data_IF_047987320817
#
_entry.id   IF_047987320817
#
_cell.length_a   1.000
_cell.length_b   1.000
_cell.length_c   1.000
_cell.angle_alpha   90.00
_cell.angle_beta   90.00
_cell.angle_gamma   90.00
#
_symmetry.space_group_name_H-M   'P 1'
#
loop_
_entity.id
_entity.type
_entity.pdbx_description
1 polymer ?
#
# COMPACT_ATOMS: atom_id res chain seq x y z
N UNK A 1 3.06 1.45 17.12
CA UNK A 1 3.86 0.02 16.43
C UNK A 1 5.25 -0.31 16.99
N UNK A 2 5.17 -1.14 17.41
CA UNK A 2 6.32 -2.42 18.22
C UNK A 2 7.51 -2.36 16.95
N UNK A 3 8.18 -1.12 17.17
CA UNK A 3 9.21 -0.67 16.21
C UNK A 3 10.64 -1.54 16.67
N UNK A 4 10.53 -2.39 18.26
CA UNK A 4 11.99 -3.17 18.83
C UNK A 4 11.92 -4.46 18.11
N UNK A 5 10.70 -5.33 17.92
CA UNK A 5 10.83 -6.23 17.14
C UNK A 5 11.24 -6.30 15.84
N UNK A 6 11.42 -4.89 14.68
CA UNK A 6 11.83 -4.96 13.78
C UNK A 6 13.44 -4.18 13.66
N UNK A 7 14.20 -3.82 14.52
CA UNK A 7 15.20 -3.55 14.79
C UNK A 7 16.08 -4.84 15.46
N UNK A 8 15.80 -5.41 16.02
CA UNK A 8 16.29 -6.78 16.17
C UNK A 8 16.43 -7.33 15.12
N UNK A 9 16.02 -7.09 13.75
CA UNK A 9 16.07 -7.71 12.59
C UNK A 9 17.94 -7.31 11.72
N UNK A 10 18.41 -6.49 12.28
CA UNK A 10 19.70 -5.40 12.21
C UNK A 10 20.87 -6.85 11.85
N UNK A 11 20.97 -7.76 12.76
CA UNK A 11 21.46 -8.72 13.20
C UNK A 11 21.75 -10.02 11.55
N UNK A 12 20.69 -9.51 10.77
CA UNK A 12 20.54 -10.46 9.93
C UNK A 12 21.69 -9.69 8.78
N UNK A 13 22.52 -10.61 8.31
CA UNK A 13 23.64 -10.31 7.55
C UNK A 13 22.93 -10.20 5.96
N UNK A 14 22.23 -11.32 5.45
CA UNK A 14 22.26 -10.77 3.94
C UNK A 14 20.85 -9.60 4.39
N UNK A 15 21.47 -8.36 2.98
CA UNK A 15 20.51 -7.36 3.28
C UNK A 15 19.21 -7.36 2.66
N UNK A 16 18.97 -8.19 1.71
CA UNK A 16 18.02 -8.31 0.79
C UNK A 16 16.68 -9.21 1.74
N UNK A 17 17.10 -10.34 2.39
CA UNK A 17 16.42 -11.32 3.39
C UNK A 17 16.02 -10.21 4.77
N UNK A 18 17.05 -9.38 5.36
CA UNK A 18 17.17 -8.63 6.05
C UNK A 18 15.64 -7.45 5.74
N UNK A 19 15.70 -6.41 4.50
CA UNK A 19 14.49 -6.02 4.38
C UNK A 19 13.55 -6.68 3.94
N UNK A 20 13.55 -8.02 3.43
CA UNK A 20 12.41 -8.51 3.37
C UNK A 20 11.95 -9.12 4.55
N UNK A 21 12.51 -9.60 5.79
CA UNK A 21 11.85 -9.82 6.57
C UNK A 21 11.52 -8.80 7.40
N UNK A 22 12.00 -7.55 7.47
CA UNK A 22 11.46 -6.02 8.25
C UNK A 22 9.90 -5.91 7.42
N UNK A 23 9.78 -5.70 6.18
CA UNK A 23 9.05 -5.52 5.40
C UNK A 23 7.67 -6.37 5.89
N UNK A 24 8.03 -7.96 6.17
CA UNK A 24 6.83 -9.01 6.29
C UNK A 24 6.85 -8.69 7.28
N UNK A 25 7.30 -8.41 8.44
CA UNK A 25 7.01 -7.78 10.24
C UNK A 25 5.95 -6.44 9.92
N UNK A 26 5.97 -5.74 8.98
CA UNK A 26 5.27 -4.34 8.86
C UNK A 26 4.41 -5.09 8.28
N UNK A 27 3.82 -5.51 7.25
CA UNK A 27 3.05 -6.28 6.21
C UNK A 27 1.87 -7.29 7.90
N UNK A 28 2.62 -7.78 8.73
CA UNK A 28 1.78 -8.49 9.75
C UNK A 28 1.25 -7.16 10.44
N UNK A 29 1.71 -6.20 11.36
CA UNK A 29 2.15 -5.14 11.74
C UNK A 29 0.45 -4.39 11.22
N UNK A 30 0.98 -4.39 9.87
CA UNK A 30 -0.88 -3.69 9.10
C UNK A 30 -1.99 -4.76 8.32
N UNK A 31 -1.75 -5.99 9.08
CA UNK A 31 -3.06 -6.64 8.92
C UNK A 31 -2.87 -6.65 7.35
N UNK A 32 -1.87 -6.56 6.37
CA UNK A 32 -1.75 -6.22 4.94
C UNK A 32 -1.55 -7.76 4.43
N UNK A 33 -1.01 -8.76 4.91
CA UNK A 33 -1.32 -10.43 4.72
C UNK A 33 -2.66 -11.22 4.45
N UNK A 34 -3.31 -10.45 5.29
CA UNK A 34 -4.74 -11.21 4.60
C UNK A 34 -5.16 -10.32 3.68
N UNK A 35 -5.11 -9.07 2.96
CA UNK A 35 -5.80 -8.14 2.21
C UNK A 35 -5.12 -8.78 0.99
N UNK A 36 -6.17 -9.11 -0.33
CA UNK A 36 -5.87 -9.59 -1.48
C UNK A 36 -6.02 -8.30 -2.41
N UNK A 37 -5.30 -7.98 -3.82
CA UNK A 37 -5.40 -7.55 -4.96
C UNK A 37 -7.30 -7.71 -5.34
N UNK A 38 -7.60 -8.71 -4.66
CA UNK A 38 -9.17 -8.64 -5.10
C UNK A 38 -10.47 -7.40 -3.82
N UNK A 39 -9.81 -7.48 -2.74
CA UNK A 39 -10.52 -6.32 -1.70
C UNK A 39 -10.00 -4.86 -2.36
N UNK A 40 -8.25 -4.79 -2.74
CA UNK A 40 -7.67 -3.37 -2.55
C UNK A 40 -7.92 -3.14 -3.71
N UNK A 41 -8.19 -3.46 -5.18
CA UNK A 41 -8.86 -2.55 -6.52
C UNK A 41 -10.00 -1.80 -6.41
N UNK A 42 -11.38 -2.27 -6.14
CA UNK A 42 -12.30 -1.57 -5.93
C UNK A 42 -12.43 -0.28 -4.87
N UNK A 43 -11.45 -0.75 -4.07
CA UNK A 43 -11.00 0.54 -2.87
C UNK A 43 -9.89 1.52 -3.80
N UNK A 44 -9.34 0.83 -4.38
CA UNK A 44 -8.30 2.15 -5.18
C UNK A 44 -9.05 2.73 -6.09
N UNK A 45 -10.10 2.46 -6.84
CA UNK A 45 -10.94 3.05 -7.73
C UNK A 45 -11.18 3.86 -7.38
N UNK A 46 -12.18 3.90 -6.09
CA UNK A 46 -12.34 5.09 -5.45
C UNK A 46 -11.90 6.09 -4.59
N UNK A 47 -10.79 6.02 -4.61
CA UNK A 47 -9.41 6.98 -4.38
C UNK A 47 -9.66 8.15 -5.17
N UNK A 48 -10.43 8.32 -6.30
CA UNK A 48 -10.22 9.12 -7.29
C UNK A 48 -10.23 8.64 -9.25
N UNK A 49 -11.09 10.00 -9.80
CA UNK A 49 -11.21 9.33 -11.10
C UNK A 49 -9.81 9.10 -11.79
N UNK A 50 -9.57 9.23 -13.11
CA UNK A 50 -8.40 9.43 -14.13
C UNK A 50 -7.70 10.47 -14.23
N UNK A 51 -8.34 11.57 -13.71
CA UNK A 51 -8.03 13.11 -13.72
C UNK A 51 -7.15 13.70 -12.75
N UNK A 52 -6.77 13.08 -11.29
CA UNK A 52 -6.49 13.55 -10.17
C UNK A 52 -5.18 12.86 -9.79
N UNK A 53 -4.04 13.03 -10.53
CA UNK A 53 -2.69 11.96 -10.01
C UNK A 53 -1.94 13.42 -9.68
N UNK A 54 -2.45 14.71 -9.80
CA UNK A 54 -1.27 15.45 -9.33
C UNK A 54 -1.69 16.05 -7.90
N UNK A 55 -3.37 16.06 -7.37
CA UNK A 55 -3.80 16.30 -6.00
C UNK A 55 -2.86 15.87 -5.02
N UNK A 56 -2.60 15.80 -3.77
CA UNK A 56 -2.16 14.88 -2.93
C UNK A 56 -3.77 14.73 -2.14
N UNK A 57 -3.90 13.16 -1.85
CA UNK A 57 -5.17 12.71 -0.99
C UNK A 57 -4.69 13.55 0.68
N UNK A 58 -6.21 13.45 0.86
CA UNK A 58 -6.33 14.21 2.39
C UNK A 58 -6.33 12.85 3.37
N UNK A 59 -5.53 12.95 4.76
CA UNK A 59 -5.53 12.07 4.95
C UNK A 59 -6.97 11.14 5.52
N UNK A 60 -8.17 12.14 5.62
CA UNK A 60 -9.39 11.53 5.43
C UNK A 60 -10.01 10.82 4.36
N UNK A 61 -9.10 10.95 3.09
CA UNK A 61 -9.44 9.99 2.22
C UNK A 61 -9.23 8.79 2.12
N UNK A 62 -7.65 8.87 2.93
CA UNK A 62 -6.80 7.84 2.47
C UNK A 62 -7.30 6.77 3.69
N UNK A 63 -7.89 7.56 5.08
CA UNK A 63 -8.43 6.41 5.95
C UNK A 63 -9.39 6.20 5.71
N UNK A 64 -10.63 6.73 5.02
CA UNK A 64 -11.55 6.32 4.54
C UNK A 64 -11.14 5.20 3.53
N UNK A 65 -10.57 5.39 2.74
CA UNK A 65 -10.43 4.11 1.78
C UNK A 65 -10.20 2.79 2.50
N UNK A 66 -8.95 3.00 3.14
CA UNK A 66 -8.39 1.81 4.39
C UNK A 66 -9.64 1.24 5.01
N UNK A 67 -10.34 2.31 5.72
CA UNK A 67 -11.64 1.23 6.79
C UNK A 67 -12.34 0.71 5.80
N UNK A 68 -12.91 1.26 4.56
CA UNK A 68 -13.61 0.01 3.87
C UNK A 68 -12.69 -1.06 3.17
N UNK A 69 -11.53 -1.23 2.96
CA UNK A 69 -10.80 -2.36 2.98
C UNK A 69 -10.85 -2.96 3.81
N UNK A 70 -10.74 -2.72 4.88
CA UNK A 70 -10.46 -3.69 6.29
C UNK A 70 -12.10 -4.14 6.74
N UNK A 71 -12.87 -3.13 6.56
CA UNK A 71 -14.50 -3.44 6.43
C UNK A 71 -14.85 -4.73 5.58
N UNK A 72 -14.16 -4.57 4.42
CA UNK A 72 -14.56 -5.92 3.11
C UNK A 72 -13.83 -7.09 3.69
N UNK A 73 -12.66 -7.17 4.26
CA UNK A 73 -11.95 -8.41 4.32
C UNK A 73 -12.49 -8.87 5.74
N UNK A 74 -12.80 -8.13 6.93
CA UNK A 74 -13.50 -8.58 8.11
C UNK A 74 -14.42 -9.27 7.54
N UNK A 75 -15.13 -8.89 6.98
CA UNK A 75 -16.46 -9.68 6.53
C UNK A 75 -16.51 -10.97 5.97
N UNK A 76 -15.26 -11.31 5.27
CA UNK A 76 -14.56 -12.36 4.28
C UNK A 76 -14.50 -13.56 5.16
N UNK A 77 -13.44 -12.84 6.19
CA UNK A 77 -12.29 -13.81 6.83
C UNK A 77 -12.86 -12.86 8.81
N UNK A 78 -13.49 -13.19 9.11
CA UNK A 78 -13.88 -13.34 10.80
C UNK A 78 -12.73 -13.16 11.37
N UNK A 79 -12.40 -12.40 12.75
CA UNK A 79 -11.46 -12.74 13.41
C UNK A 79 -9.76 -12.24 13.18
N UNK A 80 -9.59 -12.32 12.03
CA UNK A 80 -8.11 -12.26 11.29
C UNK A 80 -7.51 -10.63 11.48
N UNK A 81 -8.51 -9.87 11.76
CA UNK A 81 -7.93 -8.36 11.22
C UNK A 81 -8.64 -7.91 12.64
N UNK A 82 -7.36 -7.19 13.35
CA UNK A 82 -7.60 -6.36 14.33
C UNK A 82 -7.89 -5.15 13.91
N UNK A 83 -8.62 -4.47 15.07
CA UNK A 83 -9.54 -3.17 14.46
C UNK A 83 -8.59 -1.85 14.79
N UNK A 84 -7.59 -2.26 15.22
CA UNK A 84 -6.10 -0.76 14.96
C UNK A 84 -5.70 -1.26 13.44
N UNK A 85 -6.02 -2.27 12.68
CA UNK A 85 -5.20 -2.36 11.85
C UNK A 85 -5.35 -1.07 10.53
N UNK A 86 -6.36 -0.85 10.31
CA UNK A 86 -6.40 0.56 9.37
C UNK A 86 -5.61 2.04 9.80
N UNK A 87 -5.62 1.93 11.52
CA UNK A 87 -4.96 2.92 12.01
C UNK A 87 -3.33 2.30 11.55
N UNK A 88 -3.07 1.40 12.03
CA UNK A 88 -1.75 1.00 11.17
C UNK A 88 -0.68 1.58 10.22
N UNK A 89 -2.05 0.99 9.04
CA UNK A 89 -1.68 1.31 7.50
C UNK A 89 -2.03 2.30 7.41
N UNK A 90 -3.24 2.99 7.80
CA UNK A 90 -2.30 5.22 7.68
C UNK A 90 -1.45 5.13 8.37
N UNK A 91 -1.30 4.89 9.47
CA UNK A 91 0.32 5.34 9.92
C UNK A 91 1.90 5.49 9.10
N UNK A 92 1.60 4.08 8.60
CA UNK A 92 2.37 3.69 7.54
C UNK A 92 2.85 4.55 6.53
N UNK A 93 0.94 4.58 5.65
CA UNK A 93 1.60 5.70 4.08
C UNK A 93 1.87 6.99 5.23
N UNK A 94 1.58 7.62 5.89
CA UNK A 94 2.14 8.65 6.48
C UNK A 94 3.26 8.75 6.81
N UNK A 95 3.91 8.24 7.33
CA UNK A 95 5.38 7.93 7.54
C UNK A 95 6.36 7.74 6.60
N UNK A 96 5.52 7.21 5.36
CA UNK A 96 6.37 6.77 4.17
C UNK A 96 6.47 8.53 3.11
N UNK A 97 5.36 8.46 3.19
CA UNK A 97 5.01 9.69 1.94
C UNK A 97 4.87 10.79 2.29
N UNK A 98 4.64 11.35 3.85
CA UNK A 98 4.19 12.64 4.39
C UNK A 98 5.40 13.12 5.15
N UNK A 99 6.72 13.13 4.73
CA UNK A 99 7.65 13.36 5.80
C UNK A 99 8.17 14.71 6.29
N UNK A 100 6.88 15.71 5.34
CA UNK A 100 7.01 17.38 5.61
C UNK A 100 5.94 17.60 6.38
N UNK A 101 5.00 16.49 6.77
CA UNK A 101 3.84 16.74 8.00
C UNK A 101 2.54 17.86 6.59
N UNK A 102 2.75 17.54 6.06
CA UNK A 102 1.86 18.57 4.90
C UNK A 102 0.32 17.68 5.04
N UNK A 103 -0.03 16.56 5.59
CA UNK A 103 -1.44 16.36 5.61
C UNK A 103 -1.75 15.43 4.08
N UNK A 104 -0.89 15.39 3.50
CA UNK A 104 -1.30 14.95 2.06
C UNK A 104 -0.21 14.41 1.26
N UNK A 105 -0.82 13.41 0.76
CA UNK A 105 0.57 11.75 0.03
C UNK A 105 -0.42 11.64 -1.28
N UNK A 106 0.66 10.97 -2.26
CA UNK A 106 0.36 11.40 -3.76
C UNK A 106 0.00 9.63 -3.78
N UNK A 107 -1.33 9.89 -4.28
CA UNK A 107 -2.39 8.53 -4.40
C UNK A 107 -1.19 7.79 -5.62
N UNK A 108 -0.41 7.77 -6.26
CA UNK A 108 0.05 6.44 -6.97
C UNK A 108 1.39 5.78 -5.71
N UNK A 109 1.78 6.72 -4.92
CA UNK A 109 2.26 6.02 -3.57
C UNK A 109 1.64 5.43 -2.69
N UNK A 110 0.54 5.61 -2.49
CA UNK A 110 -0.93 4.91 -1.73
C UNK A 110 -0.47 3.61 -2.51
N UNK A 111 -1.49 3.83 -3.34
CA UNK A 111 -1.43 2.53 -4.47
C UNK A 111 -0.35 1.51 -4.72
N UNK A 112 0.74 2.08 -4.65
CA UNK A 112 1.93 1.03 -5.47
C UNK A 112 2.72 0.61 -3.51
N UNK A 113 2.04 0.95 -2.49
CA UNK A 113 2.63 1.00 -1.32
C UNK A 113 1.81 -0.72 -0.69
N UNK A 114 0.54 -0.33 -1.55
CA UNK A 114 -0.55 -1.25 -0.36
C UNK A 114 -0.65 -2.20 -1.01
N UNK A 115 -0.73 -2.47 -2.81
CA UNK A 115 -0.34 -3.17 -3.89
C UNK A 115 1.28 -4.44 -3.44
N UNK A 116 2.33 -3.82 -2.91
CA UNK A 116 3.18 -4.17 -2.49
C UNK A 116 3.71 -4.86 -1.15
N UNK A 117 2.48 -4.80 -0.07
CA UNK A 117 2.44 -4.88 0.69
C UNK A 117 1.19 -6.16 0.60
N UNK A 118 0.27 -6.37 -0.17
CA UNK A 118 -0.97 -7.31 -0.20
C UNK A 118 -0.27 -8.93 -0.30
N UNK A 119 -1.55 -9.54 0.64
CA UNK A 119 -0.95 -11.08 0.29
C UNK A 119 -0.92 -11.87 -1.10
N UNK A 120 -0.73 -11.62 -2.42
CA UNK A 120 -1.20 -11.84 -3.49
C UNK A 120 0.30 -12.51 -3.76
N UNK A 121 0.15 -13.55 -4.55
CA UNK A 121 2.06 -13.77 -5.29
C UNK A 121 2.50 -12.33 -6.04
N UNK A 122 3.93 -12.73 -6.37
CA UNK A 122 4.71 -11.71 -6.68
C UNK A 122 4.25 -11.49 -8.13
N UNK A 123 3.99 -12.44 -8.95
CA UNK A 123 3.05 -12.09 -10.66
C UNK A 123 2.43 -11.56 -10.43
N UNK A 124 1.50 -11.84 -9.48
CA UNK A 124 -0.10 -10.62 -9.32
C UNK A 124 0.15 -9.27 -8.88
N UNK A 125 1.08 -9.07 -8.36
CA UNK A 125 1.72 -7.91 -7.78
C UNK A 125 2.43 -7.38 -8.94
N UNK A 126 3.36 -7.45 -9.30
CA UNK A 126 4.06 -6.73 -10.98
C UNK A 126 3.05 -6.77 -11.75
N UNK A 127 2.21 -7.54 -12.12
CA UNK A 127 1.23 -7.16 -12.91
C UNK A 127 0.16 -5.81 -12.70
N UNK A 128 -0.02 -5.67 -11.20
CA UNK A 128 -0.82 -4.49 -10.56
C UNK A 128 -0.17 -3.50 -10.59
N UNK A 129 1.30 -3.49 -9.97
CA UNK A 129 2.01 -2.28 -10.43
C UNK A 129 2.58 -1.84 -11.93
N UNK A 130 2.79 -2.53 -12.89
CA UNK A 130 2.82 -2.48 -14.25
C UNK A 130 1.73 -1.40 -14.45
N UNK A 131 0.18 -1.93 -14.59
CA UNK A 131 -0.63 -1.81 -14.86
C UNK A 131 -1.10 -0.07 -14.34
N UNK A 132 -0.34 -0.19 -13.07
CA UNK A 132 -0.24 1.32 -12.17
C UNK A 132 0.60 2.79 -12.98
N UNK A 133 1.36 1.72 -13.70
CA UNK A 133 2.19 2.49 -14.30
C UNK A 133 2.00 3.39 -15.37
N UNK A 134 1.10 2.52 -16.23
CA UNK A 134 0.50 2.22 -17.81
C UNK A 134 -0.47 3.35 -17.62
N UNK A 135 -1.74 3.22 -16.48
CA UNK A 135 -2.93 4.42 -16.29
C UNK A 135 -1.68 5.90 -15.67
N UNK A 136 -0.81 6.01 -15.50
CA UNK A 136 0.21 6.83 -15.09
C UNK A 136 1.12 7.66 -16.57
N UNK A 137 1.07 6.67 -17.40
CA UNK A 137 1.75 6.81 -19.07
C UNK A 137 0.32 7.94 -19.65
N UNK A 138 -0.40 7.63 -19.74
CA UNK A 138 -1.91 7.77 -20.42
C UNK A 138 -1.93 7.32 -21.65
N UNK A 139 -1.38 6.04 -21.88
CA UNK A 139 -1.49 5.33 -23.00
C UNK A 139 -1.84 3.70 -22.44
N UNK A 140 -2.75 3.57 -23.66
CA UNK A 140 -3.21 2.53 -23.81
C UNK A 140 -2.38 0.98 -24.27
N UNK A 141 -1.20 1.48 -24.78
CA UNK A 141 -0.28 0.52 -24.84
C UNK A 141 1.09 0.03 -23.82
N UNK A 142 1.14 -1.49 -23.19
CA UNK A 142 1.75 -1.38 -21.95
C UNK A 142 3.28 -1.66 -22.72
N UNK A 143 3.37 -0.48 -22.37
CA UNK A 143 5.15 0.00 -22.95
C UNK A 143 5.12 1.10 -21.93
N UNK A 144 6.34 0.72 -20.95
CA UNK A 144 7.12 2.15 -20.08
C UNK A 144 7.79 2.40 -20.74
N UNK A 145 7.88 3.98 -20.54
CA UNK A 145 9.09 4.82 -21.10
C UNK A 145 9.31 5.53 -19.46
N UNK A 146 10.98 5.75 -20.54
CA UNK A 146 11.46 6.81 -19.22
C UNK A 146 11.02 8.26 -19.80
N UNK A 147 9.99 8.42 -19.73
CA UNK A 147 10.34 10.08 -21.10
C UNK A 147 9.95 10.95 -19.17
N UNK A 148 10.39 10.88 -18.36
CA UNK A 148 10.89 12.60 -17.30
C UNK A 148 10.72 14.04 -18.08
N UNK A 149 9.83 14.61 -18.44
CA UNK A 149 10.77 15.99 -18.29
C UNK A 149 10.77 16.65 -17.33
#
# INVERSE_FOLDING_TARGET
>A
MDMDSIEGLNEVRPAVYRTAMKLRSLQKLCHMYVVTLRELIPVLCSLGGARDTGAGLSEQKVRQCINRMFQSVSQEVPGQVSAEAPEMTCRLLYRLFDRGQTGAVCRRSVEAALISLSADTLSAKHKALVRLADRCSGRESGTVSRSGS
#
